data_IF_976838752587
#
_entry.id   IF_976838752587
#
_cell.length_a   1.000
_cell.length_b   1.000
_cell.length_c   1.000
_cell.angle_alpha   90.00
_cell.angle_beta   90.00
_cell.angle_gamma   90.00
#
_symmetry.space_group_name_H-M   'P 1'
#
loop_
_entity.id
_entity.type
_entity.pdbx_description
1 polymer ?
#
# COMPACT_ATOMS: atom_id res chain seq x y z
N UNK A 1 3.71 -33.49 -45.04
CA UNK A 1 4.22 -33.88 -43.72
C UNK A 1 4.83 -32.39 -43.32
N UNK A 2 4.52 -31.59 -42.76
CA UNK A 2 5.12 -30.36 -42.36
C UNK A 2 5.94 -30.34 -41.47
N UNK A 3 7.61 -30.22 -41.58
CA UNK A 3 8.48 -30.70 -40.85
C UNK A 3 9.01 -29.58 -39.96
N UNK A 4 8.12 -29.30 -38.60
CA UNK A 4 8.70 -28.14 -37.60
C UNK A 4 9.80 -28.70 -37.26
N UNK A 5 10.78 -27.28 -37.49
CA UNK A 5 12.06 -27.18 -36.88
C UNK A 5 11.95 -26.77 -35.80
N UNK A 6 11.63 -27.14 -34.73
CA UNK A 6 12.05 -26.44 -33.65
C UNK A 6 13.60 -25.94 -33.42
N UNK A 7 13.86 -24.14 -33.25
CA UNK A 7 14.59 -23.52 -33.10
C UNK A 7 14.64 -23.67 -31.75
N UNK A 8 15.75 -24.53 -31.13
CA UNK A 8 16.37 -24.33 -29.95
C UNK A 8 16.86 -23.02 -29.72
N UNK A 9 16.39 -21.91 -29.30
CA UNK A 9 17.21 -20.76 -29.01
C UNK A 9 18.25 -20.80 -27.47
N UNK A 10 19.02 -20.66 -28.10
CA UNK A 10 19.87 -21.18 -26.90
C UNK A 10 20.50 -19.21 -26.37
N UNK A 11 19.47 -19.39 -24.92
CA UNK A 11 20.30 -18.06 -24.32
C UNK A 11 21.48 -18.29 -23.81
N UNK A 12 22.12 -17.37 -24.37
CA UNK A 12 23.88 -17.29 -23.13
C UNK A 12 23.97 -16.66 -22.37
N UNK A 13 23.75 -17.05 -21.55
CA UNK A 13 23.57 -16.64 -19.99
C UNK A 13 25.41 -16.08 -19.59
N UNK A 14 25.56 -14.90 -19.37
CA UNK A 14 26.98 -14.43 -18.92
C UNK A 14 26.97 -14.48 -17.40
N UNK A 15 27.68 -14.59 -16.41
CA UNK A 15 27.70 -14.34 -15.40
C UNK A 15 29.43 -13.56 -14.59
N UNK A 16 28.84 -12.41 -13.72
CA UNK A 16 30.10 -11.86 -13.11
C UNK A 16 29.77 -11.64 -11.75
N UNK A 17 31.14 -11.48 -10.49
CA UNK A 17 31.29 -10.83 -9.19
C UNK A 17 31.47 -9.95 -9.61
N UNK A 18 30.79 -8.79 -8.91
CA UNK A 18 31.30 -7.64 -8.97
C UNK A 18 30.88 -7.01 -7.70
N UNK A 19 32.06 -5.38 -6.93
CA UNK A 19 31.77 -5.10 -6.26
C UNK A 19 31.23 -4.01 -6.61
N UNK A 20 30.36 -3.20 -5.95
CA UNK A 20 28.77 -2.05 -6.04
C UNK A 20 29.56 -1.23 -5.06
N UNK A 21 29.07 0.27 -5.33
CA UNK A 21 29.43 1.75 -4.79
C UNK A 21 27.84 1.59 -5.04
N UNK A 22 27.70 1.77 -3.81
CA UNK A 22 25.93 2.85 -3.66
C UNK A 22 26.32 4.46 -3.06
N UNK A 23 25.80 5.44 -3.77
CA UNK A 23 26.26 6.88 -3.47
C UNK A 23 24.77 7.68 -3.35
N UNK A 24 25.40 8.59 -2.84
CA UNK A 24 23.95 9.56 -3.35
C UNK A 24 24.19 10.85 -3.84
N UNK A 25 23.17 11.43 -4.20
CA UNK A 25 23.06 12.42 -5.41
C UNK A 25 24.27 13.50 -5.37
N UNK A 26 24.71 13.83 -3.86
CA UNK A 26 26.07 14.35 -3.64
C UNK A 26 27.19 13.57 -3.93
N UNK A 27 27.33 12.25 -4.30
CA UNK A 27 28.41 11.61 -4.61
C UNK A 27 28.95 10.83 -3.40
N UNK A 28 28.80 11.19 -2.34
CA UNK A 28 29.07 10.65 -1.15
C UNK A 28 28.90 8.87 -1.01
N UNK A 29 29.49 7.93 -0.51
CA UNK A 29 29.53 6.58 -0.71
C UNK A 29 28.55 6.06 0.60
N UNK A 30 28.06 5.13 0.22
CA UNK A 30 26.77 4.97 1.18
C UNK A 30 27.22 3.26 1.93
N UNK A 31 27.65 2.81 2.96
CA UNK A 31 27.27 1.84 3.19
C UNK A 31 25.74 0.95 3.14
N UNK A 32 26.14 -0.16 2.88
CA UNK A 32 24.26 -0.93 2.83
C UNK A 32 23.48 -0.81 3.58
N UNK A 33 23.92 -0.70 5.05
CA UNK A 33 22.91 -0.62 6.35
C UNK A 33 22.18 0.84 6.33
N UNK A 34 22.86 1.85 5.45
CA UNK A 34 22.45 2.96 5.29
C UNK A 34 21.70 3.07 4.04
N UNK A 35 21.61 2.47 2.96
CA UNK A 35 20.59 2.38 1.76
C UNK A 35 19.26 2.46 1.86
N UNK A 36 18.55 1.89 2.99
CA UNK A 36 16.95 2.18 3.08
C UNK A 36 16.62 3.11 3.54
N UNK A 37 17.54 4.83 3.90
CA UNK A 37 17.03 5.48 4.42
C UNK A 37 16.78 7.33 3.24
N UNK A 38 17.73 6.51 2.08
CA UNK A 38 17.92 7.85 1.02
C UNK A 38 17.39 7.53 0.00
N UNK A 39 16.28 8.36 -0.06
CA UNK A 39 14.83 8.19 -1.23
C UNK A 39 15.53 8.28 -2.83
N UNK A 40 16.98 8.34 -3.14
CA UNK A 40 17.24 8.39 -4.48
C UNK A 40 18.37 8.47 -4.20
N UNK A 41 19.43 7.49 -4.69
CA UNK A 41 20.53 6.80 -4.63
C UNK A 41 21.68 6.21 -5.75
N UNK A 42 22.47 6.15 -6.25
CA UNK A 42 23.02 5.40 -7.23
C UNK A 42 24.04 4.02 -7.21
N UNK A 43 23.46 3.60 -8.01
CA UNK A 43 24.40 2.08 -7.59
C UNK A 43 25.19 2.10 -9.09
N UNK A 44 26.58 2.27 -8.59
CA UNK A 44 27.78 1.96 -9.57
C UNK A 44 28.52 0.50 -9.33
N UNK A 45 29.03 0.15 -10.72
CA UNK A 45 29.63 -0.98 -10.50
C UNK A 45 30.01 -0.98 -12.00
N UNK A 46 30.79 -2.68 -12.25
CA UNK A 46 31.59 -2.56 -13.29
C UNK A 46 31.24 -4.07 -14.17
N UNK A 47 30.63 -4.30 -14.88
CA UNK A 47 30.25 -5.78 -15.27
C UNK A 47 30.72 -5.64 -16.84
N UNK A 48 30.78 -6.85 -17.54
CA UNK A 48 30.88 -7.20 -19.50
C UNK A 48 31.15 -6.14 -19.95
N UNK A 49 32.32 -5.79 -18.94
CA UNK A 49 33.39 -4.35 -19.53
C UNK A 49 32.85 -3.08 -20.05
N UNK A 50 31.54 -2.98 -19.06
CA UNK A 50 30.57 -1.58 -18.97
C UNK A 50 30.72 -1.05 -17.82
N UNK A 51 30.51 0.25 -17.71
CA UNK A 51 30.65 1.06 -16.39
C UNK A 51 28.78 1.19 -16.11
N UNK A 52 28.20 0.54 -15.08
CA UNK A 52 26.55 0.85 -14.74
C UNK A 52 26.66 2.05 -14.30
N UNK A 53 25.78 3.18 -14.16
CA UNK A 53 25.22 4.20 -13.20
C UNK A 53 23.59 4.31 -12.92
N UNK A 54 22.77 3.22 -12.42
CA UNK A 54 21.68 3.39 -12.32
C UNK A 54 21.41 4.05 -10.90
N UNK A 55 20.51 4.84 -11.23
CA UNK A 55 19.49 5.47 -10.13
C UNK A 55 18.01 4.77 -9.77
N UNK A 56 18.31 4.38 -8.16
CA UNK A 56 17.33 3.99 -7.58
C UNK A 56 16.89 4.97 -6.75
N UNK A 57 15.34 4.80 -6.76
CA UNK A 57 14.45 5.68 -6.35
C UNK A 57 13.02 4.49 -5.77
N UNK A 58 13.37 5.30 -4.37
CA UNK A 58 12.38 4.49 -3.65
C UNK A 58 11.31 5.30 -3.98
N UNK A 59 10.42 4.24 -2.65
CA UNK A 59 8.48 5.03 -2.50
C UNK A 59 8.31 6.05 -1.64
N UNK A 60 9.30 6.72 -1.38
CA UNK A 60 9.26 7.77 -0.01
C UNK A 60 8.74 9.29 -0.22
N UNK A 61 7.81 9.39 0.50
CA UNK A 61 7.40 10.90 0.83
C UNK A 61 7.74 11.38 1.28
N UNK A 62 7.81 12.67 1.73
CA UNK A 62 7.43 13.11 3.41
C UNK A 62 6.13 14.17 3.30
N UNK A 63 5.56 13.80 4.17
CA UNK A 63 4.53 14.36 4.58
C UNK A 63 4.60 15.42 6.00
N UNK A 64 4.30 16.52 5.86
CA UNK A 64 4.41 17.65 6.76
C UNK A 64 6.02 17.07 7.91
N UNK A 65 7.20 16.60 7.26
CA UNK A 65 8.23 16.52 8.38
C UNK A 65 8.51 15.06 8.33
N UNK A 66 7.44 13.69 8.04
CA UNK A 66 7.92 12.60 8.40
C UNK A 66 7.82 11.59 7.09
N UNK A 67 8.61 10.86 6.62
CA UNK A 67 8.59 10.56 5.52
C UNK A 67 7.78 8.85 6.15
N UNK A 68 7.30 8.32 4.70
CA UNK A 68 6.37 7.69 4.72
C UNK A 68 6.70 6.89 3.41
N UNK A 69 6.83 5.51 3.26
CA UNK A 69 6.98 4.40 1.92
C UNK A 69 5.61 3.89 1.96
N UNK A 70 5.74 3.11 0.48
CA UNK A 70 4.87 2.86 0.30
C UNK A 70 5.26 1.40 0.28
N UNK A 71 6.81 1.10 -0.02
CA UNK A 71 7.42 0.01 0.20
C UNK A 71 8.54 0.05 1.14
N UNK A 72 9.04 -0.86 2.14
CA UNK A 72 10.13 -0.78 3.08
C UNK A 72 11.29 -0.42 1.99
N UNK A 73 11.73 -1.36 1.36
CA UNK A 73 13.03 -1.85 0.92
C UNK A 73 12.85 -1.84 -0.47
N UNK A 74 11.96 -1.47 -1.45
CA UNK A 74 11.99 -1.71 -3.13
C UNK A 74 12.34 -0.65 -3.34
N UNK A 75 12.95 -0.16 -4.54
CA UNK A 75 13.41 0.64 -5.08
C UNK A 75 13.00 0.56 -6.66
N UNK A 76 12.74 1.61 -7.58
CA UNK A 76 12.61 1.48 -8.88
C UNK A 76 14.04 2.03 -9.86
N UNK A 77 14.09 0.89 -10.44
CA UNK A 77 15.82 1.31 -11.52
C UNK A 77 15.24 2.21 -12.74
N UNK A 78 16.29 3.26 -12.75
CA UNK A 78 15.94 4.32 -13.91
C UNK A 78 17.68 4.30 -14.43
N UNK A 79 18.01 4.57 -15.36
CA UNK A 79 18.91 5.09 -15.93
C UNK A 79 18.92 6.71 -16.28
N UNK A 80 20.31 7.52 -16.01
CA UNK A 80 20.05 9.08 -15.98
C UNK A 80 20.45 9.17 -17.67
N UNK A 81 20.97 8.32 -18.27
CA UNK A 81 21.65 8.97 -19.74
C UNK A 81 20.77 7.86 -20.95
N UNK A 82 19.67 6.76 -20.68
CA UNK A 82 18.83 6.08 -21.01
C UNK A 82 17.84 5.86 -20.60
N UNK A 83 16.72 6.23 -21.60
CA UNK A 83 15.61 5.98 -21.59
C UNK A 83 14.57 4.76 -21.31
N UNK A 84 15.69 3.84 -22.18
CA UNK A 84 15.25 2.62 -22.26
C UNK A 84 15.51 1.92 -20.70
N UNK A 85 16.19 2.17 -19.64
CA UNK A 85 16.68 1.25 -18.47
C UNK A 85 15.56 1.65 -17.73
N UNK A 86 15.15 0.59 -17.32
CA UNK A 86 13.81 0.29 -15.94
C UNK A 86 13.77 -1.06 -15.53
N UNK A 87 13.48 -1.22 -14.42
CA UNK A 87 13.43 -2.63 -13.59
C UNK A 87 13.25 -2.19 -12.14
N UNK A 88 13.20 -3.25 -11.25
CA UNK A 88 12.96 -2.65 -9.67
C UNK A 88 14.64 -3.62 -8.77
N UNK A 89 14.90 -3.19 -7.64
CA UNK A 89 15.95 -3.63 -6.77
C UNK A 89 15.19 -3.44 -6.03
N UNK A 90 14.93 -4.60 -4.84
CA UNK A 90 14.58 -5.14 -3.19
C UNK A 90 15.73 -5.23 -2.16
N UNK A 91 15.45 -4.35 -1.26
CA UNK A 91 16.97 -4.89 -0.15
C UNK A 91 16.31 -5.72 0.56
N UNK A 92 14.60 -6.04 0.64
CA UNK A 92 14.34 -6.89 1.87
C UNK A 92 14.99 -8.31 2.19
N UNK A 93 16.00 -8.51 3.01
CA UNK A 93 17.25 -9.66 3.58
C UNK A 93 18.16 -9.53 2.47
N UNK A 94 18.30 -9.83 1.47
CA UNK A 94 19.29 -9.93 0.44
C UNK A 94 19.07 -9.07 -0.79
N UNK A 95 19.90 -8.31 -1.38
CA UNK A 95 19.77 -7.35 -2.60
C UNK A 95 19.77 -8.43 -4.03
N UNK A 96 18.56 -8.04 -3.89
CA UNK A 96 17.81 -8.83 -5.46
C UNK A 96 17.26 -7.97 -6.52
N UNK A 97 17.63 -8.09 -7.40
CA UNK A 97 16.69 -7.37 -8.75
C UNK A 97 16.97 -7.56 -9.79
N UNK A 98 16.22 -6.79 -10.84
CA UNK A 98 16.45 -6.79 -12.60
C UNK A 98 16.11 -5.46 -12.88
N UNK A 99 16.91 -5.47 -13.87
CA UNK A 99 16.42 -4.35 -15.04
C UNK A 99 17.12 -4.14 -16.22
N UNK A 100 16.42 -3.72 -17.25
CA UNK A 100 16.51 -4.10 -19.02
C UNK A 100 17.29 -2.67 -19.07
N UNK A 101 18.58 -2.90 -19.84
CA UNK A 101 19.06 -2.01 -20.63
C UNK A 101 19.42 -2.33 -21.78
N UNK A 102 18.31 -1.70 -23.15
CA UNK A 102 18.28 -2.03 -24.52
C UNK A 102 17.68 -3.48 -24.27
N UNK A 103 18.73 -4.13 -25.08
CA UNK A 103 18.12 -5.72 -25.27
C UNK A 103 18.47 -6.65 -24.13
N UNK A 104 19.17 -6.21 -23.14
CA UNK A 104 19.50 -7.20 -22.31
C UNK A 104 18.58 -7.27 -20.99
N UNK A 105 18.66 -8.57 -20.46
CA UNK A 105 17.99 -8.55 -18.88
C UNK A 105 19.38 -8.35 -17.76
N UNK A 106 19.44 -7.77 -17.02
CA UNK A 106 20.60 -7.58 -16.15
C UNK A 106 19.22 -8.52 -14.63
N UNK A 107 20.11 -9.61 -14.18
CA UNK A 107 19.49 -10.12 -12.86
C UNK A 107 20.88 -9.52 -12.09
N UNK A 108 20.19 -9.28 -10.88
CA UNK A 108 21.29 -8.64 -9.63
C UNK A 108 20.78 -9.64 -8.27
N UNK A 109 22.03 -10.04 -7.73
CA UNK A 109 21.56 -11.14 -6.36
C UNK A 109 22.69 -11.00 -5.77
N UNK A 110 22.74 -10.46 -3.85
CA UNK A 110 23.77 -10.42 -3.30
C UNK A 110 23.88 -12.20 -2.94
N UNK A 111 25.17 -12.13 -2.99
CA UNK A 111 25.97 -13.58 -2.32
C UNK A 111 25.98 -13.24 -0.77
N UNK A 112 26.74 -11.82 -0.59
CA UNK A 112 26.95 -11.05 1.17
C UNK A 112 27.06 -9.74 1.11
N UNK A 113 27.25 -9.24 2.23
CA UNK A 113 27.01 -7.79 2.63
C UNK A 113 27.50 -6.94 1.03
N UNK A 114 28.63 -7.08 0.31
CA UNK A 114 29.33 -5.73 -0.33
C UNK A 114 29.67 -6.80 -2.26
N UNK A 115 29.38 -7.88 -2.27
CA UNK A 115 29.20 -8.73 -3.29
C UNK A 115 28.52 -8.64 -4.11
N UNK A 116 27.79 -8.52 -5.37
CA UNK A 116 26.71 -9.32 -5.88
C UNK A 116 27.15 -10.03 -6.95
N UNK A 117 26.68 -11.26 -7.77
CA UNK A 117 26.23 -11.84 -8.71
C UNK A 117 25.52 -11.05 -9.46
N UNK A 118 26.07 -10.77 -10.85
CA UNK A 118 25.54 -10.22 -12.12
C UNK A 118 24.86 -11.04 -12.94
N UNK A 119 24.25 -11.54 -13.98
CA UNK A 119 23.52 -12.16 -14.60
C UNK A 119 23.13 -11.42 -15.95
N UNK A 120 24.03 -11.34 -17.12
CA UNK A 120 22.93 -10.91 -18.41
C UNK A 120 22.70 -11.91 -19.02
N UNK A 121 21.65 -12.01 -19.62
CA UNK A 121 20.61 -12.40 -20.45
C UNK A 121 19.90 -11.43 -22.07
N UNK A 122 20.74 -11.91 -22.91
CA UNK A 122 19.53 -11.46 -24.09
C UNK A 122 18.17 -11.54 -24.01
N UNK A 123 17.82 -10.99 -23.61
CA UNK A 123 16.19 -10.70 -23.95
C UNK A 123 15.70 -10.77 -25.68
N UNK A 124 15.07 -11.76 -25.69
CA UNK A 124 14.28 -11.82 -27.20
C UNK A 124 13.60 -11.01 -27.38
N UNK A 125 14.11 -10.09 -28.23
CA UNK A 125 13.03 -8.73 -28.91
C UNK A 125 11.94 -10.21 -29.72
N UNK A 126 10.62 -10.50 -29.22
CA UNK A 126 9.85 -10.83 -29.95
C UNK A 126 8.90 -9.99 -30.33
N UNK A 127 9.04 -9.93 -32.16
CA UNK A 127 8.59 -9.53 -33.00
C UNK A 127 7.33 -8.33 -32.73
N UNK A 128 7.44 -7.22 -32.08
CA UNK A 128 6.44 -6.77 -31.31
C UNK A 128 5.46 -6.68 -32.31
N UNK A 129 5.11 -6.99 -33.73
CA UNK A 129 3.85 -7.39 -34.37
C UNK A 129 3.34 -8.42 -34.00
N UNK A 130 3.68 -9.38 -33.44
CA UNK A 130 2.98 -10.60 -33.20
C UNK A 130 2.31 -10.38 -31.99
N UNK A 131 2.61 -9.59 -30.88
CA UNK A 131 1.83 -9.75 -29.83
C UNK A 131 0.62 -8.83 -29.24
N UNK A 132 0.62 -7.61 -30.67
CA UNK A 132 -0.45 -6.90 -30.90
C UNK A 132 -1.62 -7.51 -31.98
N UNK A 133 -1.64 -8.67 -32.13
CA UNK A 133 -2.57 -9.33 -32.52
C UNK A 133 -3.10 -10.39 -31.72
N UNK A 134 -1.98 -11.25 -30.60
CA UNK A 134 -3.40 -11.47 -29.69
C UNK A 134 -3.80 -10.41 -28.67
N UNK A 135 -3.77 -9.46 -28.44
CA UNK A 135 -4.24 -8.39 -27.59
C UNK A 135 -5.77 -7.97 -28.40
N UNK A 136 -5.51 -7.71 -29.26
CA UNK A 136 -7.32 -7.31 -30.58
C UNK A 136 -8.38 -8.38 -30.15
N UNK A 137 -7.87 -9.59 -29.55
CA UNK A 137 -8.94 -10.64 -28.78
C UNK A 137 -9.87 -10.85 -27.66
N UNK A 138 -9.23 -9.47 -26.44
CA UNK A 138 -9.49 -9.59 -25.28
C UNK A 138 -10.30 -8.33 -25.23
N UNK A 139 -11.62 -8.57 -25.46
CA UNK A 139 -12.81 -8.18 -24.48
C UNK A 139 -12.92 -6.64 -24.35
N UNK A 140 -14.02 -6.63 -25.27
CA UNK A 140 -15.17 -5.57 -25.16
C UNK A 140 -15.99 -6.30 -23.70
N UNK A 141 -15.86 -5.91 -22.66
CA UNK A 141 -16.65 -6.40 -21.43
C UNK A 141 -17.51 -4.81 -21.39
N UNK A 142 -18.85 -5.03 -21.54
CA UNK A 142 -19.58 -3.63 -21.06
C UNK A 142 -19.88 -3.64 -19.78
N UNK A 143 -19.27 -2.63 -19.07
CA UNK A 143 -19.38 -3.03 -17.25
C UNK A 143 -20.69 -1.85 -17.59
N UNK A 144 -22.03 -3.34 -16.93
CA UNK A 144 -22.72 -2.92 -16.84
C UNK A 144 -23.35 -2.50 -15.20
N UNK A 145 -22.90 -1.46 -14.71
CA UNK A 145 -24.81 -1.40 -13.47
C UNK A 145 -24.19 0.58 -12.89
N UNK A 146 -24.74 0.95 -13.34
CA UNK A 146 -24.51 2.60 -12.22
C UNK A 146 -25.24 2.21 -10.60
N UNK A 147 -25.26 1.35 -10.33
CA UNK A 147 -25.40 1.47 -8.74
C UNK A 147 -24.02 0.82 -8.06
N UNK A 148 -23.12 0.52 -8.04
CA UNK A 148 -21.96 0.40 -7.37
C UNK A 148 -21.21 1.40 -7.07
N UNK A 149 -20.89 1.54 -5.64
CA UNK A 149 -20.15 2.59 -4.80
C UNK A 149 -19.26 1.95 -4.18
N UNK A 150 -18.19 2.43 -5.12
CA UNK A 150 -16.75 2.23 -4.49
C UNK A 150 -16.46 3.32 -3.77
N UNK A 151 -15.82 2.55 -2.18
CA UNK A 151 -15.70 3.64 -0.97
C UNK A 151 -14.01 3.49 -0.94
N UNK A 152 -12.77 4.77 -1.71
CA UNK A 152 -12.15 4.55 -1.30
C UNK A 152 -11.09 4.76 0.04
N UNK A 153 -10.78 3.63 0.89
CA UNK A 153 -9.67 3.62 1.94
C UNK A 153 -8.25 3.77 1.50
N UNK A 154 -7.99 4.73 2.67
CA UNK A 154 -6.42 4.31 2.51
C UNK A 154 -5.98 4.22 3.64
N UNK A 155 -4.75 3.15 3.71
CA UNK A 155 -4.02 2.99 5.10
C UNK A 155 -2.85 3.47 5.62
N UNK A 156 -2.74 3.76 6.79
CA UNK A 156 -1.35 4.15 7.35
C UNK A 156 -0.94 3.70 8.23
N UNK A 157 0.53 2.84 8.41
CA UNK A 157 1.27 1.89 9.15
C UNK A 157 2.03 2.61 10.19
N UNK A 158 1.65 2.85 10.97
CA UNK A 158 2.66 3.69 12.06
C UNK A 158 3.86 2.90 12.06
N UNK A 159 4.84 3.77 12.83
CA UNK A 159 6.66 3.64 13.07
C UNK A 159 6.28 2.10 13.87
N UNK A 160 5.89 2.12 15.05
CA UNK A 160 5.99 0.95 16.30
C UNK A 160 5.22 -0.29 15.31
N UNK A 161 4.41 -0.07 14.85
CA UNK A 161 4.03 -1.12 13.97
C UNK A 161 4.99 -1.49 12.85
N UNK A 162 5.49 -0.78 11.88
CA UNK A 162 6.48 -0.93 10.69
C UNK A 162 7.42 -1.70 11.14
N UNK A 163 8.09 -1.15 12.43
CA UNK A 163 9.00 -1.77 13.16
C UNK A 163 8.92 -3.22 13.66
N UNK A 164 7.56 -3.47 13.38
CA UNK A 164 7.26 -4.62 14.87
C UNK A 164 7.08 -6.24 13.59
N UNK A 165 6.21 -5.48 12.31
CA UNK A 165 6.31 -6.13 11.42
C UNK A 165 7.31 -7.08 10.24
N UNK A 166 7.94 -5.68 10.32
CA UNK A 166 9.36 -5.79 9.24
C UNK A 166 8.77 -5.09 7.66
N UNK A 167 9.71 -6.09 6.76
CA UNK A 167 9.18 -6.58 5.48
C UNK A 167 7.64 -6.78 4.77
N UNK A 168 7.10 -7.79 5.68
CA UNK A 168 5.99 -8.12 5.35
C UNK A 168 5.00 -7.30 5.54
N UNK A 169 4.84 -6.13 5.82
CA UNK A 169 3.80 -5.07 6.85
C UNK A 169 2.52 -4.76 5.35
N UNK A 170 3.13 -4.39 4.44
CA UNK A 170 1.99 -4.64 3.38
C UNK A 170 1.04 -5.36 2.76
N UNK A 171 1.78 -6.76 2.75
CA UNK A 171 0.83 -8.21 2.74
C UNK A 171 -0.29 -8.49 4.26
N UNK A 172 0.58 -8.15 5.38
CA UNK A 172 -0.66 -8.40 6.61
C UNK A 172 -1.59 -6.92 6.74
N UNK A 173 -1.39 -6.14 6.37
CA UNK A 173 -2.06 -4.78 5.99
C UNK A 173 -3.25 -5.14 4.54
N UNK A 174 -2.90 -5.43 3.91
CA UNK A 174 -3.67 -6.26 2.78
C UNK A 174 -4.62 -7.20 3.58
N UNK A 175 -4.10 -8.34 3.85
CA UNK A 175 -4.80 -9.21 4.26
C UNK A 175 -6.04 -9.00 5.42
N UNK A 176 -5.88 -7.72 6.06
CA UNK A 176 -6.56 -7.04 7.37
C UNK A 176 -7.62 -6.54 6.18
N UNK A 177 -7.37 -5.35 5.21
CA UNK A 177 -7.97 -4.87 4.49
C UNK A 177 -9.85 -5.87 3.69
N UNK A 178 -8.71 -7.07 3.24
CA UNK A 178 -9.40 -8.05 2.41
C UNK A 178 -10.59 -8.67 3.41
N UNK A 179 -10.20 -8.80 4.78
CA UNK A 179 -10.99 -9.10 5.82
C UNK A 179 -11.95 -8.43 5.70
N UNK A 180 -11.98 -7.10 6.54
CA UNK A 180 -13.13 -6.20 6.16
C UNK A 180 -13.48 -5.33 5.16
N UNK A 181 -13.36 -5.92 4.12
CA UNK A 181 -13.71 -5.94 2.62
C UNK A 181 -15.21 -6.92 2.33
N UNK A 182 -14.18 -8.36 2.79
CA UNK A 182 -15.40 -9.69 2.78
C UNK A 182 -16.48 -9.29 3.76
N UNK A 183 -16.19 -9.10 5.03
CA UNK A 183 -17.40 -8.90 6.47
C UNK A 183 -18.44 -7.24 5.73
N UNK A 184 -17.97 -6.19 5.28
CA UNK A 184 -18.81 -5.27 4.46
C UNK A 184 -19.46 -5.67 3.35
N UNK A 185 -18.79 -6.45 2.10
CA UNK A 185 -19.62 -6.60 0.99
C UNK A 185 -20.26 -7.79 1.40
N UNK A 186 -20.52 -8.39 1.86
CA UNK A 186 -21.46 -9.71 2.42
C UNK A 186 -22.85 -9.45 2.34
N UNK A 187 -23.03 -8.26 3.03
CA UNK A 187 -24.10 -7.60 3.49
C UNK A 187 -25.10 -7.32 2.08
N UNK A 188 -26.33 -7.61 2.33
CA UNK A 188 -27.73 -7.47 1.41
C UNK A 188 -28.02 -5.94 1.35
N UNK A 189 -27.25 -5.40 0.67
CA UNK A 189 -27.73 -4.13 0.37
C UNK A 189 -29.10 -3.82 0.21
N UNK A 190 -29.47 -2.44 0.14
CA UNK A 190 -30.85 -2.20 -0.52
C UNK A 190 -31.37 -1.16 -1.55
N UNK A 191 -29.71 -0.06 -1.62
CA UNK A 191 -29.99 0.48 -2.85
C UNK A 191 -28.93 0.73 -3.83
N UNK A 192 -27.89 0.69 -2.70
CA UNK A 192 -26.16 0.58 -2.83
C UNK A 192 -25.07 -0.52 -2.55
N UNK A 193 -24.50 -1.25 -4.31
CA UNK A 193 -24.11 -2.24 -3.89
C UNK A 193 -22.35 -1.97 -3.41
N UNK A 194 -22.13 -1.50 -2.47
CA UNK A 194 -20.93 -1.32 -1.36
C UNK A 194 -19.86 -2.01 -2.00
N UNK A 195 -18.55 -1.76 -2.54
CA UNK A 195 -17.25 -2.42 -2.64
C UNK A 195 -15.86 -1.38 -2.23
N UNK A 196 -15.89 -1.77 -1.29
CA UNK A 196 -14.32 -1.48 -0.54
C UNK A 196 -13.43 -1.54 -1.65
N UNK A 197 -12.85 -0.29 -2.02
CA UNK A 197 -11.68 -0.14 -2.90
C UNK A 197 -10.26 0.26 -2.09
N UNK A 198 -9.46 -0.14 -1.82
CA UNK A 198 -8.06 -0.06 -1.02
C UNK A 198 -7.24 1.21 -2.09
N UNK A 199 -7.26 2.34 -1.75
CA UNK A 199 -6.46 3.66 -2.21
C UNK A 199 -5.30 3.48 -2.40
N UNK A 200 -4.56 3.19 -1.19
CA UNK A 200 -3.15 3.16 -0.87
C UNK A 200 -2.70 2.42 0.68
N UNK A 201 -1.25 2.15 0.55
CA UNK A 201 -0.98 1.76 1.61
C UNK A 201 0.40 2.57 1.82
N UNK A 202 0.65 3.51 2.94
CA UNK A 202 1.82 4.22 3.86
C UNK A 202 2.48 3.69 4.71
N UNK A 203 3.67 3.41 4.87
CA UNK A 203 4.38 3.21 5.69
C UNK A 203 5.69 3.97 6.63
N UNK A 204 5.26 4.82 7.77
CA UNK A 204 5.78 5.65 8.77
C UNK A 204 6.88 4.60 9.42
N UNK A 205 8.18 5.39 8.43
CA UNK A 205 9.62 4.66 8.62
C UNK A 205 11.32 5.59 9.44
N UNK A 206 10.80 6.97 9.57
CA UNK A 206 11.27 7.89 10.26
C UNK A 206 11.46 8.03 11.46
N UNK A 207 10.42 8.18 11.96
CA UNK A 207 9.75 8.08 13.40
C UNK A 207 8.45 8.15 13.80
N UNK A 208 7.94 7.84 14.91
CA UNK A 208 6.70 8.03 15.59
C UNK A 208 5.76 8.86 14.58
N UNK A 209 4.49 8.95 14.55
CA UNK A 209 3.94 10.44 14.61
C UNK A 209 3.61 10.96 15.76
N UNK A 210 4.27 12.25 15.22
CA UNK A 210 4.67 12.63 16.87
C UNK A 210 3.54 13.49 17.31
N UNK A 211 2.55 12.42 18.06
CA UNK A 211 1.28 13.20 18.80
C UNK A 211 2.15 13.14 19.79
N UNK A 212 3.19 14.62 20.42
CA UNK A 212 3.88 14.63 21.35
C UNK A 212 2.93 14.36 22.58
N UNK A 213 2.90 13.11 23.30
CA UNK A 213 2.57 13.00 25.02
C UNK A 213 3.38 14.48 25.44
N UNK A 214 2.85 15.36 25.59
CA UNK A 214 3.30 16.53 26.30
C UNK A 214 2.80 15.89 27.46
N UNK A 215 3.69 16.15 28.24
CA UNK A 215 3.69 15.33 29.76
C UNK A 215 2.91 16.16 30.18
N UNK A 216 1.26 15.96 30.59
CA UNK A 216 -0.12 16.60 31.05
C UNK A 216 -0.07 16.34 32.40
N UNK A 217 0.40 17.60 33.03
CA UNK A 217 0.92 17.37 34.94
C UNK A 217 -0.30 16.91 35.66
N UNK A 218 -1.46 16.85 34.89
CA UNK A 218 -2.54 16.14 35.18
C UNK A 218 -2.83 14.71 35.31
N UNK A 219 -1.97 13.94 34.55
CA UNK A 219 -2.06 12.44 34.29
C UNK A 219 -1.64 11.93 35.76
N UNK A 220 -0.50 12.36 36.58
CA UNK A 220 -0.24 12.56 37.94
C UNK A 220 -1.27 12.38 39.37
N UNK A 221 -2.26 12.96 38.82
CA UNK A 221 -3.32 13.40 39.75
C UNK A 221 -4.55 12.07 40.04
N UNK A 222 -4.74 11.47 38.53
CA UNK A 222 -5.78 10.68 38.70
C UNK A 222 -5.39 9.27 39.56
N UNK A 223 -5.95 8.75 40.57
CA UNK A 223 -6.27 7.47 40.91
C UNK A 223 -6.32 6.21 39.70
N UNK A 224 -5.48 5.17 40.09
CA UNK A 224 -6.04 4.23 39.32
C UNK A 224 -7.16 3.38 38.98
N UNK A 225 -7.92 4.15 39.58
CA UNK A 225 -9.35 3.77 39.01
C UNK A 225 -10.54 3.81 38.04
N UNK A 226 -9.54 5.22 37.33
CA UNK A 226 -9.62 5.63 36.14
C UNK A 226 -8.97 5.61 34.61
N UNK A 227 -8.58 4.69 34.72
CA UNK A 227 -7.60 4.40 33.05
C UNK A 227 -8.32 4.05 32.15
N UNK A 228 -9.82 3.87 32.21
CA UNK A 228 -10.46 3.57 31.08
C UNK A 228 -10.85 5.20 30.57
N UNK A 229 -11.22 5.90 31.23
CA UNK A 229 -11.42 7.63 30.65
C UNK A 229 -10.03 7.82 30.19
N UNK A 230 -8.83 7.83 30.69
CA UNK A 230 -7.33 8.09 30.19
C UNK A 230 -7.49 7.83 29.12
N UNK A 231 -7.60 6.74 28.53
CA UNK A 231 -6.87 6.00 27.56
C UNK A 231 -7.96 6.61 26.68
N UNK A 232 -9.40 6.76 26.76
CA UNK A 232 -10.35 7.54 25.83
C UNK A 232 -10.09 8.47 25.28
N UNK A 233 -9.39 9.96 26.14
CA UNK A 233 -8.72 10.88 25.85
C UNK A 233 -7.93 10.69 24.94
N UNK A 234 -6.76 9.91 25.69
CA UNK A 234 -5.64 9.94 24.70
C UNK A 234 -6.05 9.44 23.27
N UNK A 235 -7.21 8.78 22.99
CA UNK A 235 -7.10 8.27 21.45
C UNK A 235 -8.14 9.28 20.64
N UNK A 236 -8.93 9.86 21.54
CA UNK A 236 -9.64 11.37 20.92
C UNK A 236 -8.40 12.23 20.59
N UNK A 237 -7.63 12.34 21.33
CA UNK A 237 -6.40 13.84 21.07
C UNK A 237 -5.76 13.18 19.76
N UNK A 238 -5.34 12.04 19.75
CA UNK A 238 -4.34 11.18 18.74
C UNK A 238 -5.45 11.30 17.81
N UNK A 239 -6.90 11.13 17.36
CA UNK A 239 -7.52 11.08 16.32
C UNK A 239 -7.94 12.40 15.69
N UNK A 240 -7.76 13.19 16.33
CA UNK A 240 -7.72 15.04 16.06
C UNK A 240 -6.27 15.72 15.68
N UNK A 241 -4.99 15.14 15.99
CA UNK A 241 -3.90 15.47 16.20
C UNK A 241 -3.39 14.74 14.50
N UNK A 242 -3.94 13.37 14.25
CA UNK A 242 -3.75 12.91 13.13
C UNK A 242 -4.66 13.15 12.16
N UNK A 243 -5.83 13.53 11.92
CA UNK A 243 -6.79 14.95 11.25
C UNK A 243 -5.79 15.99 11.02
N UNK A 244 -5.54 16.64 11.90
CA UNK A 244 -4.63 17.76 11.82
C UNK A 244 -3.30 17.86 10.63
N UNK A 245 -2.79 16.90 10.68
CA UNK A 245 -1.36 16.56 10.59
C UNK A 245 -1.99 16.30 8.88
N UNK A 246 -3.16 15.24 8.65
CA UNK A 246 -3.03 15.34 7.20
C UNK A 246 -4.54 15.92 6.33
N UNK A 247 -5.04 16.96 7.14
CA UNK A 247 -5.69 18.25 6.46
C UNK A 247 -5.18 18.93 5.82
N UNK A 248 -3.80 19.49 6.48
CA UNK A 248 -3.06 20.40 5.30
C UNK A 248 -2.72 19.67 4.52
N UNK A 249 -2.51 18.76 3.53
CA UNK A 249 -1.85 18.24 2.79
C UNK A 249 -2.00 19.23 1.21
N UNK A 250 -1.20 20.64 1.25
CA UNK A 250 -1.38 21.25 0.36
C UNK A 250 -0.81 20.51 -0.81
N UNK A 251 -0.20 19.67 -1.26
CA UNK A 251 0.79 19.13 -2.34
C UNK A 251 0.26 18.35 -2.90
N UNK A 252 -0.97 18.28 -3.90
CA UNK A 252 -2.08 17.88 -4.49
C UNK A 252 -1.55 17.80 -5.91
N UNK A 253 -0.04 18.03 -5.76
CA UNK A 253 0.58 17.64 -7.11
C UNK A 253 1.27 16.16 -7.10
N UNK A 254 1.54 16.06 -5.87
CA UNK A 254 2.55 15.01 -5.63
C UNK A 254 1.25 13.63 -6.23
N UNK A 255 1.47 12.49 -6.26
CA UNK A 255 0.61 11.09 -6.41
C UNK A 255 0.06 10.68 -5.06
N UNK A 256 1.24 10.89 -4.50
CA UNK A 256 0.19 10.68 -3.04
C UNK A 256 -0.40 11.59 -2.32
N UNK A 257 -0.15 12.45 -2.11
CA UNK A 257 -1.33 13.76 -1.83
C UNK A 257 -2.78 13.73 -2.57
N UNK A 258 -2.55 13.55 -4.11
CA UNK A 258 -3.85 12.70 -4.80
C UNK A 258 -4.76 11.68 -4.26
N UNK A 259 -3.89 10.60 -4.08
CA UNK A 259 -4.66 9.13 -3.74
C UNK A 259 -4.98 9.49 -2.51
N UNK A 260 -4.68 9.97 -1.50
CA UNK A 260 -5.13 10.83 0.11
C UNK A 260 -6.28 11.51 0.22
N UNK A 261 -6.47 12.32 -0.80
CA UNK A 261 -7.00 14.02 -1.35
C UNK A 261 -8.50 12.81 -1.94
N UNK A 262 -8.32 12.05 -2.49
CA UNK A 262 -9.32 11.04 -3.36
C UNK A 262 -10.10 9.79 -2.38
N UNK A 263 -9.08 9.74 -0.94
CA UNK A 263 -9.82 8.80 -0.34
C UNK A 263 -10.98 9.15 0.33
N UNK A 264 -12.03 8.42 0.85
CA UNK A 264 -13.49 8.98 1.70
C UNK A 264 -12.91 8.33 2.95
N UNK A 265 -11.69 7.79 3.39
CA UNK A 265 -11.65 7.14 4.55
C UNK A 265 -10.10 7.41 4.92
N UNK A 266 -9.26 7.65 5.57
CA UNK A 266 -8.13 7.56 5.66
C UNK A 266 -7.78 6.92 7.42
N UNK A 267 -7.15 5.30 7.51
CA UNK A 267 -6.65 4.95 8.58
C UNK A 267 -5.64 5.05 9.16
N UNK A 268 -5.16 5.55 9.95
CA UNK A 268 -4.41 5.01 10.89
C UNK A 268 -4.24 3.59 11.90
N UNK A 269 -3.24 2.65 11.33
CA UNK A 269 -3.12 1.71 12.03
C UNK A 269 -1.97 0.96 12.58
N UNK A 270 -1.60 1.27 14.61
CA UNK A 270 -1.21 1.43 15.38
C UNK A 270 -0.94 0.17 16.09
N UNK A 271 0.18 -0.49 16.72
CA UNK A 271 0.06 -1.59 17.54
C UNK A 271 -1.03 -1.25 18.67
N UNK A 272 -0.92 -2.23 19.14
CA UNK A 272 -2.17 -2.36 20.42
C UNK A 272 -1.41 -2.04 21.62
N UNK A 273 -1.66 -1.30 22.43
CA UNK A 273 -1.75 -0.95 24.19
C UNK A 273 -2.83 -0.52 25.09
N UNK A 274 -3.85 -0.76 24.46
CA UNK A 274 -5.56 -0.31 24.99
C UNK A 274 -6.33 -1.09 24.68
N UNK A 275 -7.30 -0.09 25.55
CA UNK A 275 -8.46 -1.43 25.91
C UNK A 275 -9.88 -0.35 24.47
N UNK A 276 -9.32 -0.01 23.89
CA UNK A 276 -9.86 0.48 22.79
C UNK A 276 -9.26 0.25 21.72
N UNK A 277 -9.81 -0.74 20.89
CA UNK A 277 -9.65 -1.32 19.47
C UNK A 277 -9.28 -0.28 18.36
N UNK A 278 -10.72 0.55 18.48
CA UNK A 278 -10.63 1.56 16.99
C UNK A 278 -11.27 2.98 17.32
N UNK A 279 -10.96 3.66 16.78
CA UNK A 279 -11.67 5.23 16.95
C UNK A 279 -12.33 5.83 16.08
N UNK A 280 -13.17 6.33 15.10
CA UNK A 280 -13.47 7.00 14.13
C UNK A 280 -14.44 8.51 14.07
N UNK A 281 -14.30 8.57 13.56
CA UNK A 281 -15.33 10.04 13.96
C UNK A 281 -16.78 9.42 12.80
N UNK A 282 -17.68 9.49 13.80
CA UNK A 282 -19.31 9.21 13.23
C UNK A 282 -19.65 10.30 11.91
N UNK A 283 -20.02 9.80 10.55
CA UNK A 283 -20.45 10.22 9.58
C UNK A 283 -19.16 11.19 8.98
N UNK A 284 -17.72 10.47 9.29
CA UNK A 284 -16.83 11.22 8.78
C UNK A 284 -16.24 11.04 7.07
N UNK A 285 -16.71 9.72 6.71
CA UNK A 285 -16.70 9.91 5.54
C UNK A 285 -17.02 10.64 3.90
N UNK A 286 -15.14 10.96 3.31
CA UNK A 286 -15.40 11.93 2.30
C UNK A 286 -15.32 13.65 3.09
N UNK A 287 -15.82 13.52 4.38
CA UNK A 287 -14.92 14.99 4.58
C UNK A 287 -13.55 15.63 4.74
N UNK A 288 -13.28 16.60 5.15
CA UNK A 288 -11.86 16.74 4.50
C UNK A 288 -11.23 16.88 5.61
N UNK A 289 -12.12 16.94 7.30
CA UNK A 289 -11.10 17.14 8.19
C UNK A 289 -12.02 15.91 9.44
N UNK A 290 -12.42 15.42 9.02
CA UNK A 290 -13.12 13.98 9.72
C UNK A 290 -13.06 12.64 8.99
N UNK A 291 -12.46 12.48 7.96
CA UNK A 291 -12.20 11.07 7.08
C UNK A 291 -11.63 10.52 7.51
N UNK A 292 -11.27 10.61 9.15
CA UNK A 292 -10.20 10.04 9.52
C UNK A 292 -10.47 8.70 10.72
N UNK A 293 -9.39 7.68 10.84
CA UNK A 293 -9.89 7.07 11.44
C UNK A 293 -8.35 6.31 12.03
N UNK A 294 -8.69 5.21 13.47
CA UNK A 294 -7.63 4.95 13.87
C UNK A 294 -7.98 3.20 14.60
N UNK A 295 -7.18 2.59 13.76
CA UNK A 295 -7.41 1.10 15.02
C UNK A 295 -6.10 0.39 15.09
N UNK A 296 -6.56 -0.04 16.46
CA UNK A 296 -5.21 -0.43 17.03
C UNK A 296 -5.22 -1.83 16.85
N UNK A 297 -3.76 -2.59 16.88
CA UNK A 297 -4.04 -4.18 16.61
C UNK A 297 -3.07 -4.81 17.20
N UNK A 298 -3.56 -5.69 17.71
CA UNK A 298 -2.03 -6.46 18.70
C UNK A 298 -1.67 -7.80 17.46
N UNK A 299 -0.80 -7.89 17.84
CA UNK A 299 0.48 -8.84 17.43
C UNK A 299 -0.47 -10.58 17.49
N UNK A 300 -1.26 -10.11 19.09
CA UNK A 300 -1.59 -11.23 19.44
C UNK A 300 -2.92 -11.93 18.44
N UNK A 301 -3.72 -10.89 18.33
CA UNK A 301 -5.10 -10.83 17.55
C UNK A 301 -5.01 -11.84 16.43
N UNK A 302 -6.02 -12.30 16.12
CA UNK A 302 -6.32 -13.09 14.64
C UNK A 302 -6.23 -12.26 13.34
N UNK A 303 -6.13 -12.11 12.23
CA UNK A 303 -6.25 -11.47 11.09
C UNK A 303 -7.80 -10.80 11.36
N UNK A 304 -8.53 -12.18 11.53
CA UNK A 304 -10.21 -11.75 11.25
C UNK A 304 -10.75 -10.78 12.39
N UNK A 305 -9.85 -10.81 13.46
CA UNK A 305 -10.46 -9.64 14.93
C UNK A 305 -10.04 -8.37 13.80
N UNK A 306 -8.69 -8.25 13.73
CA UNK A 306 -8.38 -6.77 13.20
C UNK A 306 -9.08 -6.50 12.19
N UNK A 307 -9.34 -7.01 11.02
CA UNK A 307 -9.84 -6.85 9.29
C UNK A 307 -11.56 -6.45 10.34
N UNK A 308 -12.38 -6.94 11.46
CA UNK A 308 -13.54 -6.46 11.98
C UNK A 308 -13.85 -5.56 12.60
N UNK A 309 -12.80 -5.11 13.49
CA UNK A 309 -12.52 -3.66 13.85
C UNK A 309 -12.11 -2.66 12.77
N UNK A 310 -11.51 -2.83 11.48
CA UNK A 310 -11.07 -2.16 10.97
C UNK A 310 -12.85 -1.48 9.76
N UNK A 311 -13.42 -3.03 9.35
CA UNK A 311 -14.77 -3.07 9.68
C UNK A 311 -15.78 -2.07 10.17
N UNK A 312 -15.78 -2.28 11.03
CA UNK A 312 -16.60 -1.31 12.52
C UNK A 312 -16.51 0.03 12.44
N UNK A 313 -15.24 0.26 12.24
CA UNK A 313 -14.61 1.44 11.99
C UNK A 313 -14.74 2.52 11.11
N UNK A 314 -14.77 1.85 9.89
CA UNK A 314 -15.55 2.36 8.38
C UNK A 314 -16.82 1.90 8.61
N UNK A 315 -17.55 1.11 8.98
CA UNK A 315 -18.89 1.62 9.23
C UNK A 315 -19.28 2.58 10.09
N UNK A 316 -18.87 3.26 10.96
CA UNK A 316 -18.71 4.37 11.75
C UNK A 316 -18.78 5.68 10.75
N UNK A 317 -17.85 5.27 9.97
CA UNK A 317 -17.61 6.51 9.17
C UNK A 317 -18.42 6.79 8.38
N UNK A 318 -19.31 5.41 7.85
CA UNK A 318 -20.37 6.24 6.68
C UNK A 318 -21.87 6.13 7.83
N UNK A 319 -21.81 5.84 8.88
CA UNK A 319 -23.33 6.72 9.51
C UNK A 319 -23.72 5.40 10.24
N UNK A 320 -23.60 4.29 10.46
CA UNK A 320 -23.50 3.45 11.34
C UNK A 320 -23.21 3.59 12.84
N UNK A 321 -24.34 3.35 14.08
CA UNK A 321 -23.79 3.71 15.03
C UNK A 321 -24.18 1.96 15.95
N UNK A 322 -23.58 2.46 17.29
CA UNK A 322 -23.60 1.22 17.91
C UNK A 322 -24.96 0.46 18.15
N UNK A 323 -25.54 -1.00 18.20
CA UNK A 323 -26.50 -1.70 18.60
C UNK A 323 -26.06 -2.44 19.52
N UNK A 324 -27.42 -2.59 20.46
CA UNK A 324 -27.40 -3.17 21.56
C UNK A 324 -28.09 -4.40 21.04
N UNK A 325 -26.90 -5.47 21.15
CA UNK A 325 -27.30 -6.63 20.01
C UNK A 325 -25.80 -7.65 20.24
N UNK A 326 -25.88 -8.86 20.48
CA UNK A 326 -25.44 -9.85 20.66
C UNK A 326 -24.32 -10.53 19.61
N UNK A 327 -24.84 -10.18 18.57
CA UNK A 327 -24.32 -11.22 17.30
C UNK A 327 -24.63 -9.69 16.02
N UNK A 328 -23.72 -8.44 16.29
CA UNK A 328 -23.79 -7.60 15.38
C UNK A 328 -22.32 -6.84 15.31
N UNK A 329 -21.92 -6.39 13.84
CA UNK A 329 -20.91 -6.17 13.59
C UNK A 329 -20.66 -4.85 14.59
N UNK A 330 -21.82 -3.88 14.89
CA UNK A 330 -22.13 -2.69 15.34
C UNK A 330 -22.42 -2.58 16.95
N UNK A 331 -21.89 -3.72 17.53
CA UNK A 331 -21.59 -4.14 19.09
C UNK A 331 -20.26 -2.89 19.63
N UNK A 332 -21.26 -2.42 20.61
CA UNK A 332 -19.94 -1.10 21.15
C UNK A 332 -18.72 -2.46 21.84
N UNK A 333 -19.00 -3.08 22.69
CA UNK A 333 -18.19 -3.89 23.34
C UNK A 333 -17.32 -4.95 22.33
N UNK A 334 -15.99 -5.28 22.00
CA UNK A 334 -14.89 -6.20 21.41
C UNK A 334 -15.21 -7.32 22.33
N UNK A 335 -16.22 -8.50 22.47
CA UNK A 335 -16.24 -9.51 22.55
C UNK A 335 -15.19 -9.99 21.37
N UNK A 336 -14.05 -10.99 21.59
CA UNK A 336 -13.51 -11.98 20.69
C UNK A 336 -14.66 -12.37 20.04
N UNK A 337 -15.00 -12.32 19.17
CA UNK A 337 -15.99 -12.72 18.03
C UNK A 337 -15.22 -14.03 17.61
N UNK A 338 -14.82 -14.99 17.84
CA UNK A 338 -14.03 -15.89 17.45
C UNK A 338 -14.67 -16.44 16.34
N UNK A 339 -15.91 -16.41 15.25
CA UNK A 339 -15.94 -16.43 14.28
C UNK A 339 -16.88 -15.65 13.21
N UNK A 340 -16.39 -15.78 12.46
CA UNK A 340 -17.08 -15.21 10.63
C UNK A 340 -18.46 -14.96 10.35
N UNK A 341 -19.20 -16.09 11.15
CA UNK A 341 -20.49 -15.71 11.27
C UNK A 341 -21.38 -14.49 12.14
N UNK A 342 -20.73 -13.88 12.75
CA UNK A 342 -21.30 -12.75 13.68
C UNK A 342 -20.75 -11.25 13.36
N UNK A 343 -20.21 -11.45 12.21
CA UNK A 343 -19.94 -10.34 12.08
C UNK A 343 -20.46 -9.83 10.53
N UNK A 344 -21.87 -9.35 10.80
CA UNK A 344 -22.73 -8.55 9.95
C UNK A 344 -23.59 -7.58 10.40
N UNK A 345 -23.86 -6.72 9.40
CA UNK A 345 -24.55 -5.43 9.46
C UNK A 345 -26.27 -5.66 9.83
N UNK A 346 -26.56 -5.09 10.80
CA UNK A 346 -28.09 -5.23 10.82
C UNK A 346 -28.52 -4.40 9.67
N UNK A 347 -29.92 -4.97 9.48
CA UNK A 347 -30.95 -3.68 8.60
C UNK A 347 -30.97 -2.55 9.10
N UNK A 348 -30.75 -1.90 10.26
CA UNK A 348 -30.96 -0.64 10.88
C UNK A 348 -29.12 -0.22 10.50
N UNK A 349 -28.44 -0.79 10.63
CA UNK A 349 -26.92 0.17 10.01
C UNK A 349 -26.56 -0.08 8.77
N UNK A 350 -27.56 -0.91 7.86
CA UNK A 350 -27.19 -0.85 6.68
C UNK A 350 -28.37 0.43 6.22
N UNK A 351 -29.54 0.47 6.98
CA UNK A 351 -30.15 1.69 6.43
C UNK A 351 -29.43 2.93 6.47
N UNK A 352 -29.34 3.26 7.60
CA UNK A 352 -28.26 4.18 8.21
C UNK A 352 -27.06 4.58 7.34
N UNK A 353 -25.98 4.08 6.49
CA UNK A 353 -25.21 3.82 6.06
C UNK A 353 -25.74 4.24 4.48
N UNK A 354 -26.50 3.81 4.26
CA UNK A 354 -27.40 4.15 2.36
C UNK A 354 -27.78 5.45 2.78
N UNK A 355 -28.68 6.18 3.83
CA UNK A 355 -28.94 7.11 4.05
C UNK A 355 -27.84 8.38 3.98
N UNK A 356 -26.90 7.98 4.54
CA UNK A 356 -25.73 8.70 4.95
C UNK A 356 -25.19 8.71 3.41
N UNK A 357 -24.82 7.40 2.72
CA UNK A 357 -24.26 7.66 1.36
C UNK A 357 -25.42 8.53 0.27
N UNK A 358 -26.44 8.31 0.17
CA UNK A 358 -27.29 9.43 -0.59
C UNK A 358 -27.36 10.81 0.20
N UNK A 359 -27.65 10.87 1.20
CA UNK A 359 -27.54 12.08 2.00
C UNK A 359 -26.40 13.25 0.99
N UNK A 360 -25.08 12.65 1.16
CA UNK A 360 -23.97 13.42 1.34
C UNK A 360 -23.08 13.14 -0.21
N UNK A 361 -24.22 12.74 -1.11
CA UNK A 361 -23.59 12.11 -2.97
C UNK A 361 -21.89 12.32 -2.54
N UNK A 362 -21.33 11.25 -1.98
CA UNK A 362 -20.21 11.11 -1.86
C UNK A 362 -19.91 10.43 -3.00
N UNK A 363 -19.09 11.16 -3.66
CA UNK A 363 -17.98 11.07 -4.93
C UNK A 363 -17.32 9.28 -4.63
N UNK A 364 -17.93 8.60 -5.68
CA UNK A 364 -17.75 7.41 -5.68
C UNK A 364 -16.77 7.01 -7.19
N UNK A 365 -16.63 8.11 -7.88
CA UNK A 365 -15.84 8.07 -9.38
C UNK A 365 -14.38 6.78 -9.42
N UNK A 366 -14.02 6.36 -10.68
CA UNK A 366 -12.96 5.34 -10.37
C UNK A 366 -11.77 6.37 -10.29
N UNK A 367 -11.27 6.54 -9.10
CA UNK A 367 -9.87 6.91 -9.20
C UNK A 367 -8.89 6.19 -9.84
N UNK A 368 -8.02 6.69 -11.16
CA UNK A 368 -6.65 5.85 -11.28
C UNK A 368 -5.97 5.59 -10.11
N UNK A 369 -5.77 4.44 -9.42
CA UNK A 369 -5.21 4.25 -8.34
C UNK A 369 -3.55 3.51 -8.76
N UNK A 370 -3.49 3.79 -9.84
CA UNK A 370 -1.86 3.45 -10.09
C UNK A 370 -0.87 3.46 -9.51
N UNK A 371 0.04 2.77 -9.14
CA UNK A 371 1.06 2.64 -8.09
C UNK A 371 0.73 2.71 -6.89
N UNK A 372 -0.43 2.36 -6.50
CA UNK A 372 -0.58 2.28 -5.37
C UNK A 372 -0.04 0.26 -4.93
N UNK A 373 -0.02 -0.06 -6.10
CA UNK A 373 1.31 -1.45 -5.15
C UNK A 373 -0.81 -2.65 -5.54
N UNK A 374 -1.96 -2.32 -6.45
CA UNK A 374 -2.73 -3.30 -6.26
C UNK A 374 -3.61 -3.03 -7.47
N UNK A 375 -4.11 -4.00 -7.98
CA UNK A 375 -4.76 -4.84 -9.07
C UNK A 375 -6.03 -4.87 -8.75
N UNK A 376 -6.61 -3.69 -9.55
CA UNK A 376 -8.11 -3.62 -10.19
C UNK A 376 -8.39 -3.78 -11.31
N UNK A 377 -9.97 -3.87 -11.28
CA UNK A 377 -10.72 -3.86 -13.07
C UNK A 377 -10.16 -3.31 -13.56
N UNK A 378 -9.45 -2.08 -13.80
CA UNK A 378 -9.07 -1.38 -15.40
C UNK A 378 -7.57 -1.73 -15.22
N UNK A 379 -6.63 -2.28 -14.31
CA UNK A 379 -5.22 -2.31 -14.14
C UNK A 379 -4.86 -3.90 -14.84
N UNK A 380 -3.81 -3.76 -15.64
CA UNK A 380 -3.23 -5.28 -16.13
C UNK A 380 -2.11 -5.73 -15.11
N UNK A 381 -1.65 -4.81 -14.46
CA UNK A 381 -0.34 -4.47 -12.92
C UNK A 381 -0.41 -3.29 -12.09
N UNK A 382 -0.32 -3.53 -11.17
CA UNK A 382 0.78 -2.36 -10.50
C UNK A 382 1.73 -2.40 -9.32
N UNK A 383 2.76 -2.18 -9.96
CA UNK A 383 4.11 -2.50 -9.01
C UNK A 383 4.36 -1.83 -8.03
N UNK A 384 3.12 -0.59 -7.83
CA UNK A 384 3.54 0.49 -6.06
C UNK A 384 4.74 0.77 -6.10
N UNK A 385 5.72 0.89 -7.55
CA UNK A 385 7.07 1.68 -7.69
C UNK A 385 6.93 3.05 -8.37
N UNK A 386 7.46 4.02 -8.21
CA UNK A 386 7.60 5.50 -9.09
C UNK A 386 7.74 5.27 -10.48
N UNK A 387 7.88 4.52 -11.05
CA UNK A 387 8.92 4.34 -12.22
C UNK A 387 8.13 2.89 -13.04
N UNK A 388 7.14 2.01 -11.69
CA UNK A 388 7.15 0.88 -12.38
C UNK A 388 7.80 -0.33 -12.35
N UNK A 389 7.43 -1.38 -12.69
CA UNK A 389 8.95 -2.47 -12.28
C UNK A 389 9.39 -3.32 -13.60
N UNK A 390 9.62 -4.21 -13.85
CA UNK A 390 10.43 -4.99 -14.71
C UNK A 390 9.12 -5.45 -16.06
N UNK A 391 7.83 -5.74 -15.27
CA UNK A 391 6.73 -6.34 -16.01
C UNK A 391 5.79 -4.99 -16.03
N UNK A 392 5.44 -4.10 -15.32
CA UNK A 392 4.89 -3.21 -14.98
C UNK A 392 5.36 -1.61 -15.64
N UNK A 393 4.32 -1.32 -16.08
CA UNK A 393 4.51 0.59 -16.61
C UNK A 393 4.05 1.00 -15.19
N UNK A 394 4.49 2.60 -15.16
CA UNK A 394 3.85 3.41 -14.36
C UNK A 394 2.41 3.81 -14.68
N UNK A 395 2.06 3.35 -15.70
CA UNK A 395 0.55 3.15 -16.12
C UNK A 395 -0.54 2.28 -16.24
N UNK A 396 0.00 1.14 -15.47
CA UNK A 396 -0.40 -0.54 -14.87
C UNK A 396 -0.92 -1.19 -15.66
N UNK A 397 0.09 -0.94 -16.66
CA UNK A 397 -0.07 -1.22 -17.96
C UNK A 397 0.84 -2.71 -18.05
N UNK A 398 1.10 -3.71 -18.39
CA UNK A 398 2.07 -4.60 -18.85
C UNK A 398 2.64 -4.24 -19.65
N UNK A 399 4.39 -4.66 -19.78
CA UNK A 399 4.85 -3.76 -20.72
C UNK A 399 4.97 -4.92 -21.47
N UNK A 400 5.24 -4.68 -23.07
CA UNK A 400 5.27 -5.40 -24.00
C UNK A 400 6.01 -6.70 -24.10
N UNK A 401 5.50 -7.69 -24.30
CA UNK A 401 5.37 -9.63 -24.15
C UNK A 401 5.70 -9.84 -22.53
N UNK A 402 5.11 -9.48 -21.84
CA UNK A 402 5.13 -9.67 -20.55
C UNK A 402 3.56 -10.24 -19.92
N UNK A 403 3.41 -11.47 -19.53
CA UNK A 403 2.57 -12.09 -19.42
C UNK A 403 1.80 -11.17 -18.10
N UNK A 404 2.27 -11.50 -17.03
CA UNK A 404 1.96 -11.09 -15.91
C UNK A 404 2.55 -10.02 -14.98
N UNK A 405 2.55 -9.32 -13.96
CA UNK A 405 3.87 -8.81 -13.03
C UNK A 405 3.11 -9.11 -11.89
N UNK A 406 4.43 -9.43 -11.22
CA UNK A 406 5.00 -10.19 -10.22
C UNK A 406 4.18 -9.05 -8.97
#
# INVERSE_FOLDING_TARGET
>A
MQMILVFIAIAICITENVSVDFRTPDGQILLPERIPSTPVLFMEFKAFSRKFRLMLNDSSHCINGITMKKSLCDFSISSQSQDDCYGSLSFCGEISGKFILGQYIYNIRSTMASHIHISQVEYPVSNPNKINELISTVSTAKVTSDTQKRLPIFLINDFERVQEVGPSINQDTMQMFNISKKILEKNKWKRYNINLKLNGILNVVHSPLNVRQTNVPWAQTISEDHTEGLEQFDNIRMLKTFSDMFRSIDNKEDMMGKLMDQAGLIVLLQPSGSIVSGLTFSNGFGSSDRRFSIVRISGTDSYFHQGKVLAHEIAHSIGANHELGTKCLMKPEDSPVDNDEDAFLSNKAIDAMEHFLYKNKIRTDTINTCGNGLIDDDKECDSGLYAGSLCCTNRCRLRSGELCSN
#
